data_IF_433758930843
#
_entry.id   IF_433758930843
#
_cell.length_a   1.000
_cell.length_b   1.000
_cell.length_c   1.000
_cell.angle_alpha   90.00
_cell.angle_beta   90.00
_cell.angle_gamma   90.00
#
_symmetry.space_group_name_H-M   'P 1'
#
loop_
_entity.id
_entity.type
_entity.pdbx_description
1 polymer ?
#
# COMPACT_ATOMS: atom_id res chain seq x y z
N UNK A 1 -71.83 -20.51 36.18
CA UNK A 1 -71.28 -19.30 35.75
C UNK A 1 -72.39 -18.38 34.62
N UNK A 2 -73.29 -17.37 34.81
CA UNK A 2 -73.75 -16.29 34.45
C UNK A 2 -73.44 -16.08 33.14
N UNK A 3 -73.78 -16.93 31.63
CA UNK A 3 -73.41 -16.20 30.46
C UNK A 3 -74.22 -15.07 29.92
N UNK A 4 -73.65 -13.68 29.84
CA UNK A 4 -74.67 -12.28 29.59
C UNK A 4 -74.27 -12.29 28.24
N UNK A 5 -75.40 -12.25 27.71
CA UNK A 5 -75.47 -11.41 25.83
C UNK A 5 -74.81 -10.26 25.60
N UNK A 6 -73.96 -10.21 24.91
CA UNK A 6 -73.33 -9.16 24.58
C UNK A 6 -73.85 -7.76 23.64
N UNK A 7 -75.00 -7.96 23.26
CA UNK A 7 -76.11 -7.42 22.74
C UNK A 7 -77.14 -6.17 23.78
N UNK A 8 -77.57 -7.03 24.38
CA UNK A 8 -79.01 -6.68 25.23
C UNK A 8 -78.08 -6.50 26.83
N UNK A 9 -77.26 -7.34 26.78
CA UNK A 9 -76.16 -6.78 28.38
C UNK A 9 -77.11 -7.82 29.80
N UNK A 10 -78.29 -8.24 29.00
CA UNK A 10 -79.26 -9.19 29.78
C UNK A 10 -78.59 -10.59 30.34
N UNK A 11 -78.49 -11.41 31.01
CA UNK A 11 -77.97 -12.88 31.60
C UNK A 11 -79.22 -13.43 30.65
N UNK A 12 -78.82 -14.24 29.79
CA UNK A 12 -79.00 -15.28 28.93
C UNK A 12 -79.81 -16.26 29.67
N UNK A 13 -81.02 -16.46 29.81
CA UNK A 13 -81.87 -17.58 30.66
C UNK A 13 -81.84 -18.74 29.73
N UNK A 14 -82.48 -19.95 31.09
CA UNK A 14 -82.47 -21.33 30.05
C UNK A 14 -83.01 -21.33 28.49
N UNK A 15 -82.97 -19.98 27.59
CA UNK A 15 -83.23 -20.04 26.36
C UNK A 15 -81.66 -20.20 25.98
N UNK A 16 -81.97 -21.04 25.38
CA UNK A 16 -80.95 -20.98 23.88
C UNK A 16 -79.67 -20.53 23.79
N UNK A 17 -78.40 -20.63 23.59
CA UNK A 17 -77.17 -19.85 23.29
C UNK A 17 -77.14 -20.26 21.47
N UNK A 18 -76.49 -18.63 20.84
CA UNK A 18 -76.37 -18.86 19.68
C UNK A 18 -74.96 -18.77 19.41
N UNK A 19 -74.34 -19.46 19.31
CA UNK A 19 -72.84 -19.54 18.81
C UNK A 19 -72.20 -19.34 17.87
N UNK A 20 -72.17 -17.66 17.06
CA UNK A 20 -71.81 -17.47 15.94
C UNK A 20 -69.76 -18.47 15.09
N UNK A 21 -69.93 -18.55 13.98
CA UNK A 21 -68.72 -19.12 13.69
C UNK A 21 -67.85 -18.82 14.10
N UNK A 22 -67.53 -17.50 14.81
CA UNK A 22 -65.93 -16.84 15.39
C UNK A 22 -66.54 -17.08 17.23
N UNK A 23 -67.46 -17.68 17.70
CA UNK A 23 -66.75 -18.30 18.98
C UNK A 23 -67.89 -17.25 19.85
N UNK A 24 -68.38 -16.14 19.13
CA UNK A 24 -69.42 -15.26 20.26
C UNK A 24 -70.81 -16.03 20.55
N UNK A 25 -70.81 -15.58 21.76
CA UNK A 25 -72.05 -16.05 22.16
C UNK A 25 -73.25 -15.08 22.31
N UNK A 26 -74.50 -14.96 22.04
CA UNK A 26 -75.40 -14.00 22.15
C UNK A 26 -77.02 -14.68 22.71
N UNK A 27 -77.57 -14.68 23.26
CA UNK A 27 -79.51 -14.84 23.12
C UNK A 27 -79.76 -14.96 21.66
N UNK A 28 -80.77 -15.92 21.75
CA UNK A 28 -81.36 -16.23 20.56
C UNK A 28 -82.33 -14.93 19.54
N UNK A 29 -82.72 -14.21 20.84
CA UNK A 29 -83.38 -12.88 19.79
C UNK A 29 -82.40 -11.84 19.64
N UNK A 30 -81.85 -11.64 20.36
CA UNK A 30 -80.76 -10.23 19.36
C UNK A 30 -79.67 -11.18 18.66
N UNK A 31 -79.40 -12.40 18.46
CA UNK A 31 -78.36 -12.96 17.58
C UNK A 31 -79.20 -12.84 16.50
N UNK A 32 -80.61 -13.02 16.36
CA UNK A 32 -81.73 -12.92 14.93
C UNK A 32 -81.53 -11.79 14.53
N UNK A 33 -81.92 -10.72 15.23
CA UNK A 33 -82.58 -9.48 15.42
C UNK A 33 -81.04 -8.90 14.13
N UNK A 34 -80.09 -8.98 15.13
CA UNK A 34 -78.68 -8.80 14.36
C UNK A 34 -78.34 -9.25 13.00
N UNK A 35 -78.74 -10.29 12.89
CA UNK A 35 -78.88 -11.25 11.59
C UNK A 35 -79.25 -10.64 10.59
N UNK A 36 -81.08 -10.51 10.95
CA UNK A 36 -82.16 -9.55 9.80
C UNK A 36 -81.35 -8.40 9.43
N UNK A 37 -80.41 -7.87 10.02
CA UNK A 37 -79.69 -6.24 9.20
C UNK A 37 -78.59 -6.45 8.62
N UNK A 38 -77.49 -7.84 9.55
CA UNK A 38 -75.90 -7.33 8.53
C UNK A 38 -75.84 -9.26 8.45
N UNK A 39 -75.38 -9.75 7.78
CA UNK A 39 -74.66 -11.27 7.83
C UNK A 39 -73.51 -11.28 8.79
N UNK A 40 -72.98 -10.42 9.55
CA UNK A 40 -71.50 -9.89 9.89
C UNK A 40 -72.06 -10.03 11.82
N UNK A 41 -70.80 -10.41 12.61
CA UNK A 41 -71.26 -10.89 13.79
C UNK A 41 -71.09 -9.31 14.25
N UNK A 42 -72.03 -9.16 15.24
CA UNK A 42 -71.78 -7.60 15.93
C UNK A 42 -70.77 -7.44 16.67
N UNK A 43 -69.93 -8.73 17.43
CA UNK A 43 -68.78 -8.02 18.04
C UNK A 43 -67.37 -7.77 17.08
N UNK A 44 -67.22 -8.92 16.21
CA UNK A 44 -66.04 -9.20 15.52
C UNK A 44 -65.97 -8.70 13.98
N UNK A 45 -67.66 -8.59 13.84
CA UNK A 45 -67.31 -8.10 12.41
C UNK A 45 -67.06 -9.26 11.15
N UNK A 46 -66.98 -10.42 11.43
CA UNK A 46 -66.80 -11.82 10.70
C UNK A 46 -68.20 -11.64 9.84
N UNK A 47 -68.02 -12.38 8.73
CA UNK A 47 -69.28 -12.95 8.28
C UNK A 47 -69.48 -14.39 8.71
N UNK A 48 -70.96 -14.87 9.15
CA UNK A 48 -71.37 -15.66 9.84
C UNK A 48 -71.74 -17.08 8.90
N UNK A 49 -72.12 -17.09 7.55
CA UNK A 49 -72.14 -17.59 6.82
C UNK A 49 -70.84 -17.93 5.66
N UNK A 50 -70.17 -19.08 6.50
CA UNK A 50 -69.00 -19.95 6.48
C UNK A 50 -69.37 -20.66 4.62
N UNK A 51 -69.07 -20.12 3.23
CA UNK A 51 -69.56 -20.80 1.69
C UNK A 51 -69.54 -22.23 1.89
N UNK A 52 -68.95 -23.57 3.12
CA UNK A 52 -69.00 -24.61 2.68
C UNK A 52 -70.01 -25.37 4.24
N UNK A 53 -70.84 -24.52 4.46
CA UNK A 53 -72.21 -25.46 5.77
C UNK A 53 -73.47 -24.93 4.94
N UNK A 54 -74.35 -25.78 5.05
CA UNK A 54 -75.53 -25.56 4.87
C UNK A 54 -76.14 -24.13 4.80
N UNK A 55 -76.69 -23.75 4.28
CA UNK A 55 -77.35 -22.14 4.91
C UNK A 55 -78.55 -22.33 5.27
N UNK A 56 -78.70 -23.28 6.21
CA UNK A 56 -80.61 -23.65 6.66
C UNK A 56 -79.75 -23.27 8.48
N UNK A 57 -78.96 -23.64 8.81
CA UNK A 57 -78.41 -23.06 10.11
C UNK A 57 -77.28 -22.76 10.47
N UNK A 58 -77.14 -21.36 10.50
CA UNK A 58 -75.67 -20.52 10.68
C UNK A 58 -75.40 -20.41 12.35
N UNK A 59 -76.03 -21.19 13.23
CA UNK A 59 -75.50 -21.49 14.24
C UNK A 59 -75.37 -23.17 14.80
N UNK A 60 -74.82 -22.97 15.96
CA UNK A 60 -74.70 -23.93 17.02
C UNK A 60 -75.65 -23.82 18.16
N UNK A 61 -76.63 -24.59 18.70
CA UNK A 61 -77.28 -24.80 20.15
C UNK A 61 -76.84 -25.27 21.02
N UNK A 62 -76.45 -24.75 22.13
CA UNK A 62 -75.54 -25.01 22.95
C UNK A 62 -76.47 -25.26 24.37
N UNK A 63 -76.66 -26.22 25.02
CA UNK A 63 -77.14 -26.44 25.85
C UNK A 63 -76.27 -26.39 27.29
N UNK A 64 -76.00 -25.17 28.20
CA UNK A 64 -75.90 -25.24 29.20
C UNK A 64 -76.31 -26.36 30.63
N UNK A 65 -75.69 -27.32 30.40
CA UNK A 65 -76.57 -28.31 32.01
C UNK A 65 -75.57 -27.84 33.18
N UNK A 66 -76.36 -27.18 34.44
CA UNK A 66 -76.00 -26.80 34.97
C UNK A 66 -76.71 -27.45 36.85
N UNK A 67 -76.45 -29.05 36.71
CA UNK A 67 -75.97 -29.35 37.82
C UNK A 67 -74.91 -29.49 38.97
N UNK A 68 -75.00 -28.81 39.88
CA UNK A 68 -73.40 -29.06 40.51
C UNK A 68 -74.53 -29.80 41.52
N UNK A 69 -74.29 -30.95 41.96
CA UNK A 69 -74.74 -31.81 43.91
C UNK A 69 -73.76 -33.39 43.55
N UNK A 70 -73.29 -33.36 44.65
CA UNK A 70 -73.29 -34.56 44.89
C UNK A 70 -72.02 -35.76 44.46
N UNK A 71 -71.34 -35.75 45.83
CA UNK A 71 -70.18 -36.80 45.85
C UNK A 71 -70.55 -38.48 45.58
N UNK A 72 -69.76 -39.15 45.08
CA UNK A 72 -69.66 -40.05 44.85
C UNK A 72 -70.01 -40.96 43.64
N UNK A 73 -68.84 -41.63 42.85
CA UNK A 73 -68.81 -43.18 42.75
C UNK A 73 -67.03 -43.11 41.78
N UNK A 74 -66.56 -44.24 42.37
CA UNK A 74 -65.10 -44.75 42.22
C UNK A 74 -64.83 -44.98 41.58
N UNK A 75 -65.74 -45.29 40.25
CA UNK A 75 -64.90 -46.46 39.13
C UNK A 75 -64.03 -45.36 38.13
N UNK A 76 -64.23 -43.83 37.50
CA UNK A 76 -63.21 -43.23 36.93
C UNK A 76 -62.39 -42.38 37.40
N UNK A 77 -61.94 -42.52 38.23
CA UNK A 77 -61.40 -41.71 38.51
C UNK A 77 -59.35 -42.04 38.35
N UNK A 78 -59.26 -43.31 38.27
CA UNK A 78 -57.73 -43.72 37.48
C UNK A 78 -57.96 -43.16 36.41
N UNK A 79 -58.56 -43.73 35.18
CA UNK A 79 -58.34 -42.58 33.73
C UNK A 79 -58.45 -41.46 34.13
N UNK A 80 -58.94 -40.78 34.62
CA UNK A 80 -58.84 -39.09 34.62
C UNK A 80 -57.77 -38.73 35.80
N UNK A 81 -57.29 -39.49 36.67
CA UNK A 81 -55.62 -38.89 36.79
C UNK A 81 -54.88 -39.30 36.07
N UNK A 82 -54.82 -40.39 34.92
CA UNK A 82 -53.86 -40.72 34.03
C UNK A 82 -53.88 -39.60 33.05
N UNK A 83 -54.93 -39.06 32.44
CA UNK A 83 -54.75 -38.28 31.73
C UNK A 83 -54.80 -36.60 32.08
N UNK A 84 -54.91 -36.71 33.73
CA UNK A 84 -54.30 -35.08 34.04
C UNK A 84 -53.04 -35.31 34.52
N UNK A 85 -52.09 -36.65 34.49
CA UNK A 85 -50.66 -36.56 34.39
C UNK A 85 -49.82 -36.03 33.17
N UNK A 86 -51.19 -36.58 32.39
CA UNK A 86 -50.79 -36.88 30.75
C UNK A 86 -50.00 -35.40 30.28
N UNK A 87 -51.76 -34.41 30.63
CA UNK A 87 -51.51 -33.22 30.57
C UNK A 87 -50.70 -32.13 31.05
N UNK A 88 -50.21 -32.68 32.32
CA UNK A 88 -49.20 -31.97 33.31
C UNK A 88 -48.05 -31.99 32.47
N UNK A 89 -47.85 -33.21 32.37
CA UNK A 89 -46.74 -33.90 31.38
C UNK A 89 -46.05 -33.22 30.29
N UNK A 90 -47.25 -32.98 29.05
CA UNK A 90 -47.21 -32.46 27.99
C UNK A 90 -47.25 -30.60 28.20
N UNK A 91 -47.78 -30.31 29.23
CA UNK A 91 -47.75 -28.42 29.51
C UNK A 91 -46.34 -28.29 29.83
N UNK A 92 -45.28 -29.16 30.38
CA UNK A 92 -44.32 -29.11 31.61
C UNK A 92 -42.97 -29.20 29.62
N UNK A 93 -43.29 -30.38 29.32
CA UNK A 93 -42.94 -30.60 27.19
C UNK A 93 -43.22 -29.13 27.15
N UNK A 94 -44.22 -28.66 26.38
CA UNK A 94 -44.74 -27.19 25.96
C UNK A 94 -43.73 -25.88 26.59
N UNK A 95 -43.30 -26.13 27.68
CA UNK A 95 -42.35 -24.61 28.33
C UNK A 95 -41.46 -25.39 28.39
N UNK A 96 -40.84 -26.41 28.38
CA UNK A 96 -39.53 -26.59 27.76
C UNK A 96 -39.16 -26.42 26.29
N UNK A 97 -40.16 -26.84 25.26
CA UNK A 97 -39.88 -26.18 23.56
C UNK A 97 -39.90 -24.75 23.69
N UNK A 98 -40.94 -24.28 24.48
CA UNK A 98 -41.09 -22.79 24.56
C UNK A 98 -39.42 -22.17 25.02
N UNK A 99 -38.82 -22.38 25.43
CA UNK A 99 -37.70 -21.98 26.43
C UNK A 99 -36.08 -21.61 25.33
N UNK A 100 -36.32 -23.42 24.67
CA UNK A 100 -35.64 -23.79 23.59
C UNK A 100 -35.94 -22.83 22.44
N UNK A 101 -36.76 -22.22 21.92
CA UNK A 101 -37.43 -21.67 20.80
C UNK A 101 -36.84 -20.44 21.19
N UNK A 102 -37.01 -19.93 22.08
CA UNK A 102 -36.18 -18.35 22.62
C UNK A 102 -34.96 -18.21 22.60
N UNK A 103 -34.00 -19.39 23.25
CA UNK A 103 -32.77 -19.61 23.60
C UNK A 103 -32.21 -19.57 21.54
N UNK A 104 -32.92 -20.14 20.88
CA UNK A 104 -32.12 -20.26 19.53
C UNK A 104 -32.80 -19.27 18.81
N UNK A 105 -33.75 -18.41 19.05
CA UNK A 105 -33.91 -16.97 18.52
C UNK A 105 -32.94 -15.88 18.55
N UNK A 106 -32.02 -16.57 20.23
CA UNK A 106 -31.51 -15.86 20.38
C UNK A 106 -29.71 -15.73 19.96
N UNK A 107 -29.66 -16.74 19.71
CA UNK A 107 -28.98 -17.20 18.88
C UNK A 107 -28.40 -17.18 17.88
N UNK A 108 -29.60 -17.26 16.81
CA UNK A 108 -29.84 -16.20 15.61
C UNK A 108 -29.65 -14.80 15.70
N UNK A 109 -29.95 -14.26 16.60
CA UNK A 109 -29.54 -12.79 16.77
C UNK A 109 -28.11 -12.48 16.89
N UNK A 110 -27.50 -13.27 18.12
CA UNK A 110 -26.47 -13.13 18.32
C UNK A 110 -25.52 -13.40 16.74
N UNK A 111 -25.72 -14.26 15.80
CA UNK A 111 -24.72 -14.83 15.24
C UNK A 111 -25.22 -14.18 13.85
N UNK A 112 -26.30 -13.39 13.33
CA UNK A 112 -26.34 -12.39 12.62
C UNK A 112 -25.68 -10.97 12.56
N UNK A 113 -25.82 -10.36 14.09
CA UNK A 113 -24.83 -9.54 14.59
C UNK A 113 -23.39 -9.93 14.27
N UNK A 114 -23.08 -10.94 14.58
CA UNK A 114 -21.93 -11.82 14.53
C UNK A 114 -20.97 -11.80 12.77
N UNK A 115 -22.11 -11.54 11.79
CA UNK A 115 -21.63 -12.41 10.59
C UNK A 115 -22.05 -10.61 9.61
N UNK A 116 -22.74 -9.89 10.16
CA UNK A 116 -22.68 -8.06 9.99
C UNK A 116 -21.22 -7.24 10.01
N UNK A 117 -20.79 -7.95 11.55
CA UNK A 117 -19.68 -7.82 11.88
C UNK A 117 -18.58 -7.94 10.86
N UNK A 118 -18.61 -9.30 10.73
CA UNK A 118 -17.41 -9.60 9.61
C UNK A 118 -17.58 -9.20 8.12
N UNK A 119 -18.44 -9.11 7.87
CA UNK A 119 -19.21 -8.37 6.69
C UNK A 119 -18.34 -7.22 6.53
N UNK A 120 -18.62 -6.25 7.73
CA UNK A 120 -17.76 -4.86 7.51
C UNK A 120 -16.45 -4.57 7.82
N UNK A 121 -15.63 -5.79 8.41
CA UNK A 121 -14.24 -6.00 8.47
C UNK A 121 -13.84 -6.48 6.97
N UNK A 122 -14.31 -6.93 6.55
CA UNK A 122 -14.38 -7.10 5.44
C UNK A 122 -14.02 -6.48 4.09
N UNK A 123 -15.40 -5.28 3.95
CA UNK A 123 -15.23 -4.26 3.25
C UNK A 123 -13.64 -3.02 3.73
N UNK A 124 -13.81 -2.90 4.79
CA UNK A 124 -12.60 -2.63 5.36
C UNK A 124 -11.00 -2.96 5.03
N UNK A 125 -10.91 -4.43 5.14
CA UNK A 125 -9.75 -4.99 4.18
C UNK A 125 -9.92 -4.60 2.78
N UNK A 126 -10.78 -4.77 1.60
CA UNK A 126 -11.31 -4.09 0.73
C UNK A 126 -10.79 -2.96 0.50
N UNK A 127 -11.36 -2.28 1.14
CA UNK A 127 -10.73 -0.64 1.02
C UNK A 127 -9.43 -0.63 1.35
N UNK A 128 -8.66 -0.98 2.45
CA UNK A 128 -7.07 -0.97 2.62
C UNK A 128 -6.29 -1.77 1.34
N UNK A 129 -6.93 -2.48 0.51
CA UNK A 129 -6.01 -3.51 -0.50
C UNK A 129 -6.18 -2.57 -1.39
N UNK A 130 -7.22 -1.99 -1.99
CA UNK A 130 -7.23 -1.12 -3.01
C UNK A 130 -6.35 0.17 -2.70
N UNK A 131 -6.39 0.89 -1.82
CA UNK A 131 -5.55 2.19 -0.88
C UNK A 131 -4.15 1.66 -1.19
N UNK A 132 -3.28 0.22 -1.04
CA UNK A 132 -2.10 -0.02 -0.89
C UNK A 132 -1.71 -0.36 -2.78
N UNK A 133 -2.52 -0.63 -3.11
CA UNK A 133 -2.87 -1.31 -4.70
C UNK A 133 -2.74 0.47 -5.80
N UNK A 134 -3.00 1.45 -4.96
CA UNK A 134 -2.99 2.80 -5.64
C UNK A 134 -1.21 3.59 -5.35
N UNK A 135 -0.86 2.89 -4.05
CA UNK A 135 0.50 2.96 -3.46
C UNK A 135 1.57 2.50 -4.39
N UNK A 136 1.25 1.20 -4.59
CA UNK A 136 2.34 0.10 -5.27
C UNK A 136 2.07 0.77 -6.80
N UNK A 137 0.91 1.19 -7.18
CA UNK A 137 1.21 1.65 -8.58
C UNK A 137 1.60 3.14 -8.90
N UNK A 138 2.10 4.57 -8.00
CA UNK A 138 2.65 5.44 -7.67
C UNK A 138 4.00 5.25 -7.51
N UNK A 139 4.23 3.99 -6.52
CA UNK A 139 6.12 3.59 -6.42
C UNK A 139 6.67 2.95 -7.85
N UNK A 140 5.82 2.50 -8.82
CA UNK A 140 6.32 1.67 -9.79
C UNK A 140 6.03 3.01 -11.16
N UNK A 141 5.63 4.16 -10.52
CA UNK A 141 5.33 5.08 -11.58
C UNK A 141 6.85 6.21 -11.23
N UNK A 142 7.17 6.20 -9.87
CA UNK A 142 8.66 6.56 -9.73
C UNK A 142 9.74 5.83 -9.77
N UNK A 143 9.63 4.78 -9.57
CA UNK A 143 10.62 3.76 -10.44
C UNK A 143 10.78 3.68 -11.79
N UNK A 144 10.09 3.93 -12.53
CA UNK A 144 10.02 4.32 -13.92
C UNK A 144 11.16 5.35 -14.40
N UNK A 145 10.50 6.34 -13.44
CA UNK A 145 10.88 7.87 -14.02
C UNK A 145 12.27 8.09 -13.36
N UNK A 146 12.73 7.30 -12.36
CA UNK A 146 14.31 6.73 -12.09
C UNK A 146 14.89 6.50 -12.67
N UNK A 147 14.91 5.68 -13.50
CA UNK A 147 15.28 4.16 -14.53
C UNK A 147 15.00 5.31 -15.93
N UNK A 148 14.60 6.14 -16.30
CA UNK A 148 14.95 7.08 -17.17
C UNK A 148 15.98 8.05 -16.98
N UNK A 149 16.06 8.69 -15.96
CA UNK A 149 16.74 9.51 -15.79
C UNK A 149 18.90 9.15 -15.42
N UNK A 150 18.44 7.69 -15.08
CA UNK A 150 19.58 7.01 -14.79
C UNK A 150 20.15 6.98 -16.42
N UNK A 151 18.94 6.22 -17.19
CA UNK A 151 19.42 6.28 -18.92
C UNK A 151 19.67 7.71 -19.34
N UNK A 152 19.49 8.74 -18.94
CA UNK A 152 19.85 9.53 -19.42
C UNK A 152 21.23 10.49 -18.64
N UNK A 153 21.47 10.39 -17.43
CA UNK A 153 22.20 10.57 -17.61
C UNK A 153 23.72 9.35 -17.27
N UNK A 154 23.71 8.30 -17.75
CA UNK A 154 24.37 7.12 -18.64
C UNK A 154 25.29 7.66 -20.02
N UNK A 155 23.92 8.13 -20.61
CA UNK A 155 24.18 9.12 -22.12
C UNK A 155 24.54 10.02 -21.84
N UNK A 156 24.77 11.14 -20.87
CA UNK A 156 25.55 12.36 -20.99
C UNK A 156 27.52 12.34 -20.01
N UNK A 157 27.21 10.60 -19.20
CA UNK A 157 28.72 10.36 -18.81
C UNK A 157 29.39 10.02 -19.92
N UNK A 158 29.20 9.04 -20.94
CA UNK A 158 28.83 8.70 -21.84
C UNK A 158 29.90 9.64 -22.99
N UNK A 159 28.88 10.65 -23.17
CA UNK A 159 29.38 11.89 -23.99
C UNK A 159 30.83 12.73 -23.42
N UNK A 160 30.58 12.89 -21.95
CA UNK A 160 31.51 13.29 -21.39
C UNK A 160 32.93 12.62 -21.44
N UNK A 161 33.07 11.26 -21.58
CA UNK A 161 33.96 10.26 -21.54
C UNK A 161 34.70 10.53 -23.15
N UNK A 162 34.12 10.95 -23.95
CA UNK A 162 34.33 10.84 -25.31
C UNK A 162 35.24 12.25 -25.61
N UNK A 163 34.23 13.18 -24.85
CA UNK A 163 35.08 14.38 -24.97
C UNK A 163 36.59 14.54 -24.09
N UNK A 164 36.77 13.71 -23.06
CA UNK A 164 38.10 13.73 -22.47
C UNK A 164 38.78 13.01 -22.88
N UNK A 165 38.63 11.84 -23.80
CA UNK A 165 39.37 11.13 -24.87
C UNK A 165 39.95 11.76 -25.89
N UNK A 166 39.36 13.08 -26.87
CA UNK A 166 39.73 13.87 -27.82
C UNK A 166 40.36 14.96 -27.01
N UNK A 167 40.19 15.54 -25.93
CA UNK A 167 40.60 16.69 -24.97
C UNK A 167 42.42 15.93 -24.99
N UNK A 168 42.34 14.56 -24.33
CA UNK A 168 43.64 14.07 -24.24
C UNK A 168 44.81 13.59 -25.43
N UNK A 169 43.96 13.93 -26.61
CA UNK A 169 44.35 13.45 -27.86
C UNK A 169 45.10 14.62 -28.00
N UNK A 170 44.54 15.32 -27.98
CA UNK A 170 44.34 17.10 -28.35
C UNK A 170 45.76 17.60 -27.44
N UNK A 171 45.80 16.78 -26.50
CA UNK A 171 47.03 17.38 -25.10
C UNK A 171 48.20 16.73 -25.70
N UNK A 172 48.37 15.26 -26.06
CA UNK A 172 49.26 14.84 -26.58
C UNK A 172 49.97 15.71 -28.14
N UNK A 173 48.89 15.81 -28.59
CA UNK A 173 49.99 16.60 -30.03
C UNK A 173 50.26 18.05 -30.33
N UNK A 174 49.42 18.73 -28.82
CA UNK A 174 50.33 19.76 -28.27
C UNK A 174 51.32 19.39 -27.68
N UNK A 175 51.85 18.53 -26.50
CA UNK A 175 52.52 18.17 -26.06
C UNK A 175 54.49 17.88 -27.11
N UNK A 176 53.54 16.61 -28.45
CA UNK A 176 54.59 16.49 -29.06
C UNK A 176 54.92 17.37 -30.36
N UNK A 177 54.46 18.65 -30.36
CA UNK A 177 54.30 19.73 -31.16
C UNK A 177 55.41 20.71 -30.71
N UNK A 178 55.15 21.04 -29.92
CA UNK A 178 56.24 21.65 -28.54
C UNK A 178 57.55 21.12 -28.59
N UNK A 179 57.37 19.55 -27.92
CA UNK A 179 58.71 18.88 -28.06
C UNK A 179 59.12 19.25 -29.39
N UNK A 180 58.84 18.43 -30.44
CA UNK A 180 59.51 19.10 -32.23
C UNK A 180 59.77 20.83 -31.46
N UNK A 181 58.91 21.68 -31.25
CA UNK A 181 59.50 23.16 -31.47
C UNK A 181 60.56 23.54 -30.57
N UNK A 182 60.76 22.94 -29.72
CA UNK A 182 61.92 22.80 -28.28
C UNK A 182 63.63 22.09 -29.52
N UNK A 183 63.18 21.28 -29.96
CA UNK A 183 64.26 20.49 -30.30
C UNK A 183 64.97 21.46 -31.88
N UNK A 184 63.84 22.17 -32.69
CA UNK A 184 64.03 22.92 -33.46
C UNK A 184 64.85 23.92 -33.36
N UNK A 185 64.87 24.68 -31.56
CA UNK A 185 64.90 25.77 -30.89
C UNK A 185 66.19 25.48 -30.72
N UNK A 186 66.78 24.42 -30.40
CA UNK A 186 67.97 24.06 -30.20
C UNK A 186 68.74 23.47 -30.81
N UNK A 187 68.63 22.91 -32.19
CA UNK A 187 69.23 22.81 -33.48
C UNK A 187 69.53 23.59 -34.10
N UNK A 188 68.75 25.08 -34.44
CA UNK A 188 69.25 26.12 -34.80
C UNK A 188 70.07 26.99 -34.12
N UNK A 189 69.91 27.20 -32.83
CA UNK A 189 70.89 27.71 -31.53
C UNK A 189 72.32 27.25 -31.94
N UNK A 190 72.65 25.61 -32.22
CA UNK A 190 73.83 25.37 -32.24
C UNK A 190 74.38 25.33 -33.30
N UNK A 191 73.17 25.64 -34.42
CA UNK A 191 73.95 26.26 -35.95
C UNK A 191 74.53 27.25 -35.92
N UNK A 192 73.40 28.16 -35.27
CA UNK A 192 74.12 29.81 -35.28
C UNK A 192 75.23 29.81 -34.49
N UNK A 193 75.53 29.32 -32.84
CA UNK A 193 76.90 29.06 -32.14
C UNK A 193 77.64 28.35 -33.46
N UNK A 194 77.52 27.24 -33.93
CA UNK A 194 78.89 27.09 -34.81
C UNK A 194 79.43 27.90 -36.24
N UNK A 195 78.46 28.40 -36.69
CA UNK A 195 78.42 29.61 -37.81
C UNK A 195 79.40 30.81 -36.99
N UNK A 196 79.08 31.32 -35.67
CA UNK A 196 79.73 32.47 -34.70
C UNK A 196 81.29 31.62 -34.55
N UNK A 197 81.22 30.86 -33.99
CA UNK A 197 82.59 29.89 -33.82
C UNK A 197 83.23 29.91 -35.34
N UNK A 198 83.01 30.27 -36.53
CA UNK A 198 83.42 29.43 -37.78
C UNK A 198 84.15 31.06 -37.61
N UNK A 199 83.39 32.15 -37.46
CA UNK A 199 83.38 33.73 -38.31
C UNK A 199 84.50 33.99 -36.98
N UNK A 200 84.60 33.90 -36.08
CA UNK A 200 85.31 34.18 -34.91
C UNK A 200 87.06 33.31 -34.97
N UNK A 201 86.69 32.25 -35.33
CA UNK A 201 88.40 31.50 -35.79
C UNK A 201 88.84 31.71 -36.76
N UNK A 202 88.32 32.19 -37.50
CA UNK A 202 88.60 32.56 -39.30
C UNK A 202 89.50 33.69 -38.58
N UNK A 203 89.25 34.49 -37.80
CA UNK A 203 90.53 35.31 -37.52
C UNK A 203 91.61 34.73 -36.30
N UNK A 204 92.45 33.47 -37.64
CA UNK A 204 93.68 33.37 -37.26
C UNK A 204 94.52 34.34 -37.91
N UNK A 205 94.41 35.42 -36.66
CA UNK A 205 95.70 36.19 -36.82
C UNK A 205 96.61 35.90 -36.34
N UNK A 206 97.44 35.51 -37.39
CA UNK A 206 98.90 35.24 -37.38
C UNK A 206 99.35 35.49 -36.01
N UNK A 207 99.42 36.94 -35.47
CA UNK A 207 100.12 37.93 -34.45
C UNK A 207 99.34 37.24 -33.30
N UNK A 208 98.11 36.88 -33.37
CA UNK A 208 97.75 36.59 -31.66
C UNK A 208 98.02 35.22 -31.29
N UNK A 209 98.40 34.48 -32.00
CA UNK A 209 99.13 32.78 -31.73
C UNK A 209 100.19 32.99 -30.71
N UNK A 210 100.66 34.60 -30.02
CA UNK A 210 101.67 34.90 -29.13
C UNK A 210 101.54 34.71 -27.46
N UNK A 211 99.68 34.91 -27.58
CA UNK A 211 99.25 35.25 -25.95
C UNK A 211 98.94 34.12 -25.91
N UNK A 212 100.42 32.77 -25.52
CA UNK A 212 100.16 32.10 -24.42
C UNK A 212 99.33 32.13 -23.28
N UNK A 213 98.32 31.38 -22.69
CA UNK A 213 97.57 31.93 -21.45
C UNK A 213 98.65 31.38 -20.26
N UNK A 214 98.75 32.23 -19.35
CA UNK A 214 99.71 31.63 -18.32
C UNK A 214 98.90 31.56 -17.00
N UNK A 215 98.59 29.74 -16.82
CA UNK A 215 97.73 28.91 -15.86
C UNK A 215 97.67 27.94 -16.41
N UNK A 216 99.21 27.10 -16.31
CA UNK A 216 98.90 25.88 -16.27
C UNK A 216 99.21 25.46 -14.84
N UNK A 217 98.39 25.06 -14.34
CA UNK A 217 98.32 24.96 -12.72
C UNK A 217 96.96 25.08 -12.22
N UNK A 218 95.82 24.21 -12.01
CA UNK A 218 95.33 23.18 -11.45
C UNK A 218 94.56 22.61 -11.41
N UNK A 219 94.58 21.37 -10.97
CA UNK A 219 93.43 20.34 -10.80
C UNK A 219 92.42 20.15 -9.97
N UNK A 220 91.51 20.56 -10.38
CA UNK A 220 90.19 20.56 -10.10
C UNK A 220 89.35 20.85 -10.91
N UNK A 221 89.04 20.25 -12.08
CA UNK A 221 87.84 19.87 -13.35
C UNK A 221 86.51 19.28 -12.91
N UNK A 222 85.89 19.49 -11.73
CA UNK A 222 84.87 19.09 -11.28
C UNK A 222 83.69 19.59 -12.64
N UNK A 223 83.63 18.95 -13.78
CA UNK A 223 82.37 18.46 -14.38
C UNK A 223 81.19 19.54 -14.35
N UNK A 224 81.20 20.64 -15.43
CA UNK A 224 80.84 21.23 -16.19
C UNK A 224 79.29 20.17 -17.30
N UNK A 225 78.58 19.73 -16.48
CA UNK A 225 77.31 19.75 -17.08
C UNK A 225 76.82 20.63 -17.66
N UNK A 226 76.24 21.59 -18.63
CA UNK A 226 75.58 22.64 -18.77
C UNK A 226 74.06 22.14 -19.31
N UNK A 227 73.29 22.06 -18.18
CA UNK A 227 71.77 22.05 -18.76
C UNK A 227 71.00 23.00 -18.44
N UNK A 228 70.30 23.20 -19.59
CA UNK A 228 69.49 25.10 -19.88
C UNK A 228 68.02 24.81 -18.62
N UNK A 229 68.23 24.96 -17.53
CA UNK A 229 67.15 25.18 -16.61
C UNK A 229 67.71 26.75 -15.60
N UNK A 230 67.80 27.25 -15.93
CA UNK A 230 67.02 29.15 -15.03
C UNK A 230 67.76 30.05 -16.01
N UNK A 231 66.86 30.90 -16.28
CA UNK A 231 67.00 32.29 -17.12
C UNK A 231 65.92 32.97 -15.71
N UNK A 232 65.67 32.59 -15.00
CA UNK A 232 64.60 33.46 -14.22
C UNK A 232 65.25 33.68 -12.33
N UNK A 233 66.46 32.89 -12.63
CA UNK A 233 67.69 33.63 -11.32
C UNK A 233 68.93 33.56 -11.41
N UNK A 234 68.86 35.10 -12.65
CA UNK A 234 69.90 35.69 -13.43
C UNK A 234 70.31 36.41 -11.55
N UNK A 235 70.92 36.23 -10.71
CA UNK A 235 71.62 37.12 -9.59
C UNK A 235 72.57 38.26 -10.24
N UNK A 236 72.56 39.51 -9.38
CA UNK A 236 73.91 40.26 -9.68
C UNK A 236 75.01 39.77 -10.14
N UNK A 237 75.91 38.65 -10.17
CA UNK A 237 76.93 37.99 -9.70
C UNK A 237 76.93 37.43 -11.52
N UNK A 238 75.78 36.93 -12.08
CA UNK A 238 76.00 36.65 -13.22
C UNK A 238 76.41 37.80 -14.49
N UNK A 239 75.56 38.99 -14.03
CA UNK A 239 75.88 40.35 -15.09
C UNK A 239 76.77 40.50 -14.97
N UNK A 240 77.50 40.89 -13.84
CA UNK A 240 78.86 41.84 -13.18
C UNK A 240 79.60 40.36 -14.10
N UNK A 241 79.89 39.11 -14.15
CA UNK A 241 80.91 38.24 -14.70
C UNK A 241 80.63 38.84 -16.36
N UNK A 242 79.65 38.87 -17.15
CA UNK A 242 79.04 39.52 -18.30
C UNK A 242 80.03 40.71 -18.54
N UNK A 243 79.82 41.47 -17.48
CA UNK A 243 80.11 42.75 -17.61
C UNK A 243 82.03 42.73 -17.78
N UNK A 244 82.16 41.65 -16.72
CA UNK A 244 83.84 41.48 -17.26
C UNK A 244 84.54 40.88 -18.19
N UNK A 245 83.92 40.10 -18.62
CA UNK A 245 84.29 39.55 -20.33
C UNK A 245 84.06 40.38 -21.26
N UNK A 246 82.96 41.45 -21.57
CA UNK A 246 82.92 42.27 -22.18
C UNK A 246 84.23 43.70 -22.24
N UNK A 247 84.23 44.03 -20.88
CA UNK A 247 85.31 44.65 -20.40
C UNK A 247 86.73 44.10 -20.91
N UNK A 248 87.21 42.99 -20.57
CA UNK A 248 88.08 42.13 -20.97
C UNK A 248 88.57 42.34 -22.82
N UNK A 249 87.10 41.94 -23.11
CA UNK A 249 87.21 41.88 -24.62
C UNK A 249 87.38 42.84 -25.62
N UNK A 250 87.04 44.20 -24.36
CA UNK A 250 87.07 45.58 -25.20
C UNK A 250 88.36 46.06 -24.99
N UNK A 251 89.02 45.94 -23.84
CA UNK A 251 90.30 46.24 -23.40
C UNK A 251 91.68 45.53 -24.71
N UNK A 252 91.32 44.06 -24.68
CA UNK A 252 92.14 43.43 -25.96
C UNK A 252 91.66 43.90 -27.47
N UNK A 253 90.26 44.44 -27.84
CA UNK A 253 90.22 45.01 -28.80
C UNK A 253 90.89 46.65 -29.08
N UNK A 254 90.86 46.95 -27.84
CA UNK A 254 91.56 48.44 -28.46
C UNK A 254 93.16 48.45 -28.03
N UNK A 255 93.65 47.09 -27.30
CA UNK A 255 94.92 46.42 -27.89
C UNK A 255 95.56 46.41 -29.49
N UNK A 256 94.33 45.56 -30.13
CA UNK A 256 94.73 45.58 -31.42
C UNK A 256 94.53 46.58 -32.50
N UNK A 257 93.94 47.40 -31.93
CA UNK A 257 93.62 48.46 -32.92
C UNK A 257 94.87 49.80 -32.40
N UNK A 258 95.75 49.61 -31.30
CA UNK A 258 96.45 50.57 -31.40
C UNK A 258 97.80 49.25 -31.67
N UNK A 259 97.77 48.33 -31.63
CA UNK A 259 98.69 47.09 -32.66
C UNK A 259 98.44 47.56 -34.20
N UNK A 260 97.36 47.50 -34.51
CA UNK A 260 97.19 47.61 -36.01
C UNK A 260 97.35 49.30 -36.49
N UNK A 261 97.03 50.59 -35.52
CA UNK A 261 97.12 51.53 -35.97
C UNK A 261 99.16 51.52 -36.10
N UNK A 262 99.88 51.13 -35.54
CA UNK A 262 101.18 50.97 -35.61
C UNK A 262 101.68 50.19 -36.46
N UNK A 263 101.31 48.65 -37.31
CA UNK A 263 101.43 47.98 -38.09
C UNK A 263 100.94 48.72 -40.10
N UNK A 264 100.36 49.67 -39.73
CA UNK A 264 100.10 50.17 -41.16
C UNK A 264 100.88 51.54 -41.64
N UNK A 265 101.93 51.99 -40.88
CA UNK A 265 102.68 53.32 -41.49
C UNK A 265 103.23 53.34 -42.50
N UNK A 266 103.21 52.63 -43.24
CA UNK A 266 103.46 52.39 -44.38
C UNK A 266 102.71 52.15 -45.87
N UNK A 267 100.85 52.55 -45.72
CA UNK A 267 99.99 52.40 -46.43
C UNK A 267 99.50 53.94 -46.66
N UNK A 268 99.19 54.49 -47.95
CA UNK A 268 98.61 55.44 -48.42
C UNK A 268 97.72 56.12 -47.81
N UNK A 269 97.26 56.53 -47.15
CA UNK A 269 95.65 57.32 -46.47
C UNK A 269 94.89 56.75 -46.79
N UNK A 270 94.30 56.93 -48.32
CA UNK A 270 93.26 56.21 -49.44
C UNK A 270 93.49 54.64 -49.15
N UNK A 271 93.68 54.02 -49.29
CA UNK A 271 93.89 52.37 -48.92
C UNK A 271 93.54 51.64 -47.84
N UNK A 272 93.95 52.71 -46.51
CA UNK A 272 93.45 52.81 -45.00
C UNK A 272 92.32 53.12 -44.92
N UNK A 273 91.32 53.87 -45.41
CA UNK A 273 89.90 54.74 -45.91
C UNK A 273 89.37 53.35 -46.49
N UNK A 274 89.83 52.79 -47.71
CA UNK A 274 89.12 52.08 -48.59
C UNK A 274 88.55 50.70 -47.62
N UNK A 275 89.66 50.06 -47.54
CA UNK A 275 89.32 49.01 -45.90
C UNK A 275 89.03 48.94 -45.20
N UNK A 276 88.92 50.09 -44.57
CA UNK A 276 88.05 50.59 -43.44
C UNK A 276 86.63 50.33 -43.82
N UNK A 277 86.25 51.20 -44.89
CA UNK A 277 84.77 51.33 -45.69
C UNK A 277 84.63 49.91 -45.80
N UNK A 278 85.39 48.91 -46.59
CA UNK A 278 85.00 47.81 -46.70
C UNK A 278 84.68 47.10 -45.36
N UNK A 279 85.43 47.47 -44.57
CA UNK A 279 85.20 46.09 -43.10
C UNK A 279 84.05 46.65 -42.52
N UNK A 280 83.32 47.91 -42.50
CA UNK A 280 82.38 48.79 -42.35
C UNK A 280 80.92 48.28 -43.29
N UNK A 281 81.28 48.13 -44.50
CA UNK A 281 79.91 47.65 -44.98
C UNK A 281 79.72 46.00 -44.86
N UNK A 282 80.92 45.63 -44.21
CA UNK A 282 80.86 43.82 -44.28
C UNK A 282 80.08 44.11 -42.80
N UNK A 283 80.73 44.70 -41.70
CA UNK A 283 79.98 44.89 -40.94
C UNK A 283 78.68 45.24 -40.61
N UNK A 284 78.30 45.96 -41.40
CA UNK A 284 77.04 46.65 -41.74
C UNK A 284 76.04 45.17 -42.21
N UNK A 285 76.36 44.51 -42.48
CA UNK A 285 75.80 43.27 -43.69
C UNK A 285 75.12 42.36 -42.61
N UNK A 286 76.32 42.45 -41.67
CA UNK A 286 76.15 40.89 -40.88
C UNK A 286 75.37 41.84 -39.73
N UNK A 287 75.00 43.02 -39.37
CA UNK A 287 74.27 43.34 -38.56
C UNK A 287 72.92 43.17 -38.98
N UNK A 288 72.62 43.58 -40.26
CA UNK A 288 71.57 43.36 -40.92
C UNK A 288 70.93 41.61 -40.61
N UNK A 289 72.02 40.73 -40.87
CA UNK A 289 71.33 39.12 -40.91
C UNK A 289 71.41 38.91 -39.74
N UNK A 290 71.98 39.13 -38.92
CA UNK A 290 71.85 39.29 -37.25
C UNK A 290 70.58 39.83 -36.76
N UNK A 291 69.85 40.81 -37.05
CA UNK A 291 68.49 41.60 -37.06
C UNK A 291 67.40 40.60 -37.94
N UNK A 292 67.77 40.17 -39.03
CA UNK A 292 66.53 39.11 -39.71
C UNK A 292 66.70 37.91 -39.10
N UNK A 293 67.79 37.64 -38.39
CA UNK A 293 67.82 36.22 -37.29
C UNK A 293 66.53 36.11 -35.79
N UNK A 294 66.88 37.74 -34.86
CA UNK A 294 66.36 38.60 -34.32
C UNK A 294 64.88 38.28 -34.60
N UNK A 295 64.65 38.82 -35.65
CA UNK A 295 63.41 39.06 -36.19
C UNK A 295 62.37 37.56 -36.31
N UNK A 296 63.42 36.46 -36.57
CA UNK A 296 62.46 35.23 -36.81
C UNK A 296 62.94 34.28 -35.39
N UNK A 297 64.13 34.61 -34.63
CA UNK A 297 63.35 34.13 -33.11
C UNK A 297 62.49 35.02 -32.73
N UNK A 298 61.82 36.20 -32.65
CA UNK A 298 61.08 36.83 -31.90
C UNK A 298 59.92 36.32 -32.42
N UNK A 299 59.69 36.14 -33.42
CA UNK A 299 58.39 35.16 -33.59
C UNK A 299 58.30 33.68 -33.33
N UNK A 300 59.08 32.81 -33.38
CA UNK A 300 58.92 31.51 -32.58
C UNK A 300 58.87 31.86 -31.31
N UNK A 301 59.47 32.55 -30.05
CA UNK A 301 58.92 33.06 -28.88
C UNK A 301 57.81 33.33 -28.82
N UNK A 302 56.80 34.34 -29.46
CA UNK A 302 55.52 34.91 -29.58
C UNK A 302 54.93 33.38 -29.90
N UNK A 303 54.96 32.60 -31.10
CA UNK A 303 54.47 31.18 -31.79
C UNK A 303 54.48 30.31 -30.04
N UNK A 304 55.70 30.20 -29.70
CA UNK A 304 55.84 29.18 -28.62
C UNK A 304 54.90 29.83 -26.73
N UNK A 305 54.99 31.19 -27.04
CA UNK A 305 54.25 31.87 -25.83
C UNK A 305 52.36 31.32 -26.06
N UNK A 306 52.60 31.46 -27.37
CA UNK A 306 51.01 31.93 -27.45
C UNK A 306 50.05 29.68 -27.50
N UNK A 307 51.40 28.89 -27.98
CA UNK A 307 50.99 27.53 -27.31
C UNK A 307 51.19 27.23 -25.88
N UNK A 308 51.87 28.13 -25.15
CA UNK A 308 51.68 27.76 -24.10
C UNK A 308 50.37 28.03 -22.85
N UNK A 309 50.04 29.18 -24.05
CA UNK A 309 48.66 29.87 -22.95
C UNK A 309 47.27 28.92 -23.45
N UNK A 310 47.45 28.29 -24.83
CA UNK A 310 46.22 27.10 -25.54
C UNK A 310 46.70 26.02 -24.42
N UNK A 311 48.13 25.66 -24.38
CA UNK A 311 48.41 24.48 -23.52
C UNK A 311 47.65 24.47 -22.09
N UNK A 312 47.34 25.68 -21.24
CA UNK A 312 47.17 26.11 -20.04
C UNK A 312 45.62 26.07 -19.86
N UNK A 313 44.94 26.82 -20.87
CA UNK A 313 43.62 26.34 -21.27
C UNK A 313 42.90 25.36 -21.40
N UNK A 314 43.75 24.70 -22.50
CA UNK A 314 43.14 22.88 -22.36
C UNK A 314 43.33 21.97 -20.98
N UNK A 315 44.14 22.35 -20.29
CA UNK A 315 44.55 21.70 -18.84
C UNK A 315 43.53 22.20 -17.57
N UNK A 316 42.96 23.64 -17.96
CA UNK A 316 42.20 23.87 -17.29
C UNK A 316 40.72 23.46 -17.71
N UNK A 317 40.29 23.72 -19.08
CA UNK A 317 39.24 22.35 -19.53
C UNK A 317 39.29 21.19 -19.18
N UNK A 318 40.19 20.62 -19.22
CA UNK A 318 40.04 19.13 -18.72
C UNK A 318 40.07 19.03 -16.91
N UNK A 319 40.58 19.69 -16.55
CA UNK A 319 40.29 19.54 -15.18
C UNK A 319 38.14 19.77 -14.91
N UNK A 320 38.30 20.79 -15.14
CA UNK A 320 36.76 21.28 -15.11
C UNK A 320 35.85 19.99 -15.57
N UNK A 321 36.50 19.51 -17.01
CA UNK A 321 35.65 18.35 -17.00
C UNK A 321 35.91 16.90 -16.34
N UNK A 322 36.95 17.04 -15.62
CA UNK A 322 37.47 16.04 -14.62
C UNK A 322 36.23 15.90 -13.73
N UNK A 323 36.05 17.50 -12.74
CA UNK A 323 35.41 17.61 -11.50
C UNK A 323 34.09 17.45 -12.06
N UNK A 324 33.57 17.69 -13.41
CA UNK A 324 32.02 17.39 -13.66
C UNK A 324 31.68 16.14 -13.80
N UNK A 325 32.59 15.35 -14.29
CA UNK A 325 32.49 13.64 -13.96
C UNK A 325 32.10 13.20 -12.74
N UNK A 326 33.54 13.31 -11.98
CA UNK A 326 32.69 13.17 -10.50
C UNK A 326 31.39 13.36 -9.84
N UNK A 327 31.26 14.97 -10.06
CA UNK A 327 29.66 15.45 -9.78
C UNK A 327 28.61 14.17 -10.25
N UNK A 328 28.48 14.49 -11.68
CA UNK A 328 27.75 13.33 -12.34
C UNK A 328 28.11 11.75 -11.92
N UNK A 329 29.17 11.67 -11.22
CA UNK A 329 29.18 9.97 -10.82
C UNK A 329 28.56 10.30 -9.62
N UNK A 330 28.68 10.49 -8.52
CA UNK A 330 27.94 10.77 -7.48
C UNK A 330 27.04 11.33 -7.31
N UNK A 331 26.58 11.59 -8.54
CA UNK A 331 24.86 11.95 -8.62
C UNK A 331 24.02 10.91 -9.12
N UNK A 332 24.84 10.03 -9.94
CA UNK A 332 24.76 8.38 -9.98
C UNK A 332 24.15 7.67 -9.02
N UNK A 333 25.32 7.75 -8.03
CA UNK A 333 25.32 7.13 -6.76
C UNK A 333 24.15 7.24 -5.94
N UNK A 334 23.70 8.34 -6.07
CA UNK A 334 23.14 8.89 -5.11
C UNK A 334 21.13 8.47 -5.63
N UNK A 335 21.17 8.85 -6.73
CA UNK A 335 20.13 7.52 -7.63
C UNK A 335 19.99 6.13 -7.53
N UNK A 336 21.06 5.70 -7.44
CA UNK A 336 20.85 4.08 -7.52
C UNK A 336 20.44 3.87 -5.55
N UNK A 337 21.05 4.75 -5.11
CA UNK A 337 21.12 4.32 -3.34
C UNK A 337 19.14 4.57 -3.19
N UNK A 338 18.83 5.92 -4.03
CA UNK A 338 17.29 6.18 -4.12
C UNK A 338 16.55 4.78 -4.75
N UNK A 339 16.98 4.36 -5.58
CA UNK A 339 16.48 3.21 -6.66
C UNK A 339 16.15 1.94 -5.20
N UNK A 340 17.27 1.70 -4.62
CA UNK A 340 17.15 0.72 -3.97
C UNK A 340 16.02 0.98 -2.73
N UNK A 341 16.67 2.39 -2.43
CA UNK A 341 15.29 2.04 -1.13
C UNK A 341 13.70 2.00 -1.84
N UNK A 342 13.48 2.28 -2.78
CA UNK A 342 12.16 2.52 -3.42
C UNK A 342 11.89 1.19 -3.97
N UNK A 343 12.98 0.24 -4.07
CA UNK A 343 12.85 -1.27 -4.34
C UNK A 343 12.50 -2.38 -3.28
N UNK A 344 13.23 -1.63 -1.77
CA UNK A 344 12.74 -2.08 -0.78
C UNK A 344 11.26 -1.37 -0.30
N UNK A 345 11.05 -0.59 -0.38
CA UNK A 345 9.18 -0.51 0.23
C UNK A 345 8.59 -0.78 -0.92
N UNK A 346 8.64 -1.18 -2.22
CA UNK A 346 8.05 -2.33 -2.71
C UNK A 346 8.01 -3.41 -2.68
N UNK A 347 8.48 -3.74 -2.04
CA UNK A 347 8.80 -5.56 -1.40
C UNK A 347 8.23 -5.34 -0.26
N UNK A 348 8.38 -4.50 0.70
CA UNK A 348 7.21 -4.34 2.04
C UNK A 348 6.01 -4.19 1.36
N UNK A 349 5.64 -3.22 0.61
CA UNK A 349 3.98 -3.15 0.12
C UNK A 349 3.70 -4.30 -0.50
N UNK A 350 4.24 -5.28 -1.15
CA UNK A 350 4.26 -6.44 -1.62
C UNK A 350 3.53 -7.50 -0.89
N UNK A 351 4.46 -7.52 0.26
CA UNK A 351 4.18 -8.03 1.74
C UNK A 351 3.03 -7.90 2.13
N UNK A 352 2.57 -6.29 2.44
CA UNK A 352 1.82 -6.21 2.63
C UNK A 352 0.64 -6.62 2.29
N UNK A 353 0.36 -6.55 1.10
CA UNK A 353 -0.85 -6.98 0.32
C UNK A 353 -1.12 -8.28 0.42
N UNK A 354 0.24 -9.34 0.17
CA UNK A 354 -0.03 -10.82 0.30
C UNK A 354 -0.78 -11.22 1.77
N UNK A 355 -0.36 -10.43 2.55
CA UNK A 355 -0.98 -10.89 4.47
C UNK A 355 -2.24 -10.03 4.24
N UNK A 356 -2.77 -8.98 3.50
CA UNK A 356 -4.43 -8.62 3.81
C UNK A 356 -4.97 -9.28 2.70
N UNK A 357 -4.21 -10.40 1.93
CA UNK A 357 -5.19 -10.90 0.76
C UNK A 357 -5.23 -12.74 2.00
N UNK A 358 -4.13 -13.24 2.28
CA UNK A 358 -4.97 -13.68 3.67
C UNK A 358 -5.63 -13.64 4.43
N UNK A 359 -5.48 -12.37 5.24
CA UNK A 359 -6.52 -12.07 5.96
C UNK A 359 -8.10 -11.68 5.36
N UNK A 360 -8.04 -11.83 4.06
CA UNK A 360 -9.63 -11.93 3.34
C UNK A 360 -9.93 -12.80 3.12
N UNK A 361 -9.08 -14.02 2.76
CA UNK A 361 -9.20 -15.73 2.75
C UNK A 361 -10.04 -15.82 4.04
N UNK A 362 -9.35 -15.68 5.14
CA UNK A 362 -9.61 -15.88 7.01
C UNK A 362 -10.79 -15.54 6.89
N UNK A 363 -11.35 -14.24 6.46
CA UNK A 363 -12.42 -13.71 7.00
C UNK A 363 -13.85 -14.21 6.15
N UNK A 364 -13.59 -14.36 4.69
CA UNK A 364 -14.18 -15.42 4.12
C UNK A 364 -15.04 -16.44 4.60
N UNK A 365 -13.67 -17.30 4.86
CA UNK A 365 -13.66 -18.75 5.55
C UNK A 365 -14.86 -18.57 6.68
N UNK A 366 -14.25 -18.29 7.69
CA UNK A 366 -15.23 -17.52 8.88
C UNK A 366 -17.00 -17.06 8.51
N UNK A 367 -16.92 -16.33 7.49
CA UNK A 367 -18.03 -15.73 7.01
C UNK A 367 -19.08 -17.08 6.77
N UNK A 368 -18.36 -17.45 5.99
CA UNK A 368 -18.99 -19.23 5.41
C UNK A 368 -19.19 -20.23 6.46
N UNK A 369 -18.69 -20.16 7.23
CA UNK A 369 -19.08 -20.95 8.22
C UNK A 369 -19.80 -20.41 9.46
N UNK A 370 -20.00 -19.23 9.74
CA UNK A 370 -21.18 -18.60 10.18
C UNK A 370 -22.47 -18.68 9.17
N UNK A 371 -22.56 -18.39 8.57
CA UNK A 371 -23.74 -18.80 7.00
C UNK A 371 -23.96 -20.09 7.38
N UNK A 372 -23.19 -21.41 7.48
CA UNK A 372 -23.49 -22.59 7.73
C UNK A 372 -24.27 -22.91 8.90
N UNK A 373 -23.45 -22.49 10.26
CA UNK A 373 -24.62 -22.29 11.17
C UNK A 373 -25.29 -22.06 11.26
N UNK A 374 -25.71 -20.13 10.47
CA UNK A 374 -27.16 -19.68 10.64
C UNK A 374 -27.97 -20.60 9.54
N UNK A 375 -27.56 -21.30 8.86
CA UNK A 375 -28.78 -22.34 8.45
C UNK A 375 -28.86 -23.45 8.86
N UNK A 376 -28.31 -23.90 10.10
CA UNK A 376 -28.75 -25.09 10.31
C UNK A 376 -29.40 -24.67 11.93
N UNK A 377 -29.31 -23.86 12.46
CA UNK A 377 -29.97 -22.83 13.17
C UNK A 377 -31.12 -22.55 12.93
N UNK A 378 -31.71 -21.91 11.81
CA UNK A 378 -33.02 -21.85 11.07
C UNK A 378 -33.63 -23.43 10.86
N UNK A 379 -33.11 -24.54 10.36
CA UNK A 379 -33.81 -25.62 10.20
C UNK A 379 -34.07 -26.09 11.47
N UNK A 380 -33.07 -26.37 12.68
CA UNK A 380 -33.92 -26.32 13.84
C UNK A 380 -35.08 -25.96 14.64
N UNK A 381 -34.83 -24.49 14.65
CA UNK A 381 -35.65 -23.40 14.81
C UNK A 381 -37.57 -24.11 13.81
N UNK A 382 -37.30 -24.26 12.82
CA UNK A 382 -38.05 -24.42 11.75
C UNK A 382 -38.87 -26.12 12.68
N UNK A 383 -37.75 -26.84 12.63
CA UNK A 383 -38.34 -28.42 12.96
C UNK A 383 -39.01 -28.16 14.68
N UNK A 384 -38.37 -27.17 15.66
CA UNK A 384 -39.00 -27.00 16.89
C UNK A 384 -40.41 -26.30 16.83
N UNK A 385 -40.82 -25.10 15.96
CA UNK A 385 -41.81 -24.65 15.59
C UNK A 385 -42.74 -26.14 15.04
N UNK A 386 -42.53 -27.11 14.43
CA UNK A 386 -43.59 -28.32 13.77
C UNK A 386 -43.85 -28.98 15.20
N UNK A 387 -43.06 -29.09 16.11
CA UNK A 387 -42.85 -29.91 16.96
C UNK A 387 -43.68 -29.08 18.34
N UNK A 388 -43.90 -27.59 18.14
CA UNK A 388 -44.67 -26.83 19.07
C UNK A 388 -45.99 -27.08 18.44
N UNK A 389 -46.07 -26.36 17.11
CA UNK A 389 -47.36 -26.96 16.80
C UNK A 389 -48.08 -28.12 16.80
N UNK A 390 -47.08 -29.22 16.57
CA UNK A 390 -47.99 -31.12 17.10
C UNK A 390 -48.33 -31.06 18.53
N UNK A 391 -47.35 -30.41 19.23
CA UNK A 391 -48.03 -30.76 20.78
C UNK A 391 -48.67 -29.94 20.91
N UNK A 392 -48.87 -28.74 20.62
CA UNK A 392 -50.61 -27.51 21.00
C UNK A 392 -51.43 -28.33 20.76
N UNK A 393 -51.69 -29.07 19.34
CA UNK A 393 -53.00 -29.65 18.71
C UNK A 393 -52.90 -31.10 19.42
N UNK A 394 -52.04 -31.76 20.23
CA UNK A 394 -52.08 -33.01 21.01
C UNK A 394 -52.74 -32.33 22.32
N UNK A 395 -51.97 -31.64 23.05
CA UNK A 395 -52.94 -30.70 24.26
C UNK A 395 -54.22 -30.49 24.06
N UNK A 396 -54.80 -30.11 23.02
CA UNK A 396 -56.11 -29.11 22.55
C UNK A 396 -56.79 -30.81 22.32
N UNK A 397 -56.57 -31.58 21.82
CA UNK A 397 -57.18 -33.07 21.95
C UNK A 397 -57.55 -33.86 23.32
N UNK A 398 -56.29 -33.59 24.37
CA UNK A 398 -56.33 -33.83 25.77
C UNK A 398 -57.23 -33.36 26.46
N UNK A 399 -57.59 -31.82 25.95
CA UNK A 399 -58.33 -30.68 26.99
C UNK A 399 -59.38 -31.14 26.19
N UNK A 400 -59.94 -31.27 25.25
CA UNK A 400 -60.95 -32.01 24.62
C UNK A 400 -62.12 -33.35 24.98
N UNK A 401 -60.97 -34.44 25.24
CA UNK A 401 -61.04 -35.56 25.62
C UNK A 401 -61.65 -35.39 27.11
N UNK A 402 -60.73 -34.49 28.07
CA UNK A 402 -60.68 -34.44 29.01
C UNK A 402 -62.41 -33.77 29.27
N UNK A 403 -62.76 -32.85 28.55
CA UNK A 403 -64.29 -32.22 28.49
C UNK A 403 -65.39 -33.24 28.29
N UNK A 404 -64.81 -34.35 27.38
CA UNK A 404 -65.81 -35.08 26.93
C UNK A 404 -66.13 -36.16 28.44
N UNK A 405 -64.61 -36.31 28.39
CA UNK A 405 -64.84 -37.43 29.62
C UNK A 405 -65.91 -37.01 31.04
N UNK A 406 -65.47 -35.73 31.52
CA UNK A 406 -66.26 -34.89 32.35
C UNK A 406 -67.97 -34.88 32.17
N UNK A 407 -68.60 -34.66 30.65
CA UNK A 407 -69.72 -34.44 29.97
C UNK A 407 -70.28 -36.01 30.49
N UNK A 408 -69.77 -37.03 29.72
CA UNK A 408 -70.24 -38.07 29.67
C UNK A 408 -70.23 -39.00 31.57
N UNK A 409 -68.99 -38.58 32.42
CA UNK A 409 -69.29 -38.45 33.56
C UNK A 409 -70.53 -38.15 34.33
N UNK A 410 -70.36 -36.32 34.00
CA UNK A 410 -72.03 -35.96 34.47
C UNK A 410 -73.46 -36.95 33.90
N UNK A 411 -73.72 -37.29 32.60
CA UNK A 411 -74.76 -37.83 32.05
C UNK A 411 -74.49 -39.04 33.06
N UNK A 412 -73.49 -40.13 33.31
CA UNK A 412 -73.56 -41.43 34.06
C UNK A 412 -74.28 -40.96 35.54
N UNK A 413 -74.02 -39.94 35.64
CA UNK A 413 -74.27 -39.20 37.50
C UNK A 413 -75.70 -38.85 37.07
N UNK A 414 -76.49 -37.78 36.10
CA UNK A 414 -77.79 -37.89 35.79
C UNK A 414 -78.18 -39.02 35.74
N UNK A 415 -78.04 -39.91 34.90
CA UNK A 415 -78.91 -41.34 34.69
C UNK A 415 -78.77 -41.95 36.36
N UNK A 416 -77.97 -42.29 37.01
CA UNK A 416 -78.11 -42.65 38.39
C UNK A 416 -78.68 -42.57 39.55
N UNK A 417 -79.05 -40.84 39.38
CA UNK A 417 -79.39 -39.93 40.06
C UNK A 417 -80.97 -40.48 39.64
N UNK A 418 -81.67 -40.09 38.32
CA UNK A 418 -83.13 -40.95 37.85
C UNK A 418 -82.88 -42.61 38.69
N UNK A 419 -82.15 -42.84 38.90
CA UNK A 419 -82.72 -44.45 39.10
C UNK A 419 -82.80 -44.48 40.45
N UNK A 420 -81.90 -43.90 41.39
CA UNK A 420 -82.20 -43.48 42.61
C UNK A 420 -83.90 -43.03 42.95
N UNK A 421 -84.11 -42.05 41.94
CA UNK A 421 -85.93 -41.46 42.20
C UNK A 421 -86.68 -42.84 42.39
N UNK A 422 -86.34 -43.63 41.23
CA UNK A 422 -87.51 -44.61 40.41
C UNK A 422 -87.22 -45.68 41.62
N UNK A 423 -85.99 -46.00 41.80
CA UNK A 423 -86.01 -46.91 43.22
C UNK A 423 -86.41 -46.35 44.73
N UNK A 424 -86.10 -45.30 44.65
CA UNK A 424 -87.22 -45.02 46.47
C UNK A 424 -88.83 -44.64 45.77
N UNK A 425 -89.45 -44.45 44.72
CA UNK A 425 -90.83 -44.33 43.91
C UNK A 425 -90.95 -46.02 44.38
N UNK A 426 -90.44 -46.93 43.52
CA UNK A 426 -90.22 -48.08 43.60
C UNK A 426 -90.63 -48.78 45.40
N UNK A 427 -89.92 -48.22 46.07
CA UNK A 427 -89.92 -48.76 47.49
C UNK A 427 -91.00 -48.29 48.10
N UNK A 428 -91.21 -46.91 48.03
CA UNK A 428 -92.44 -46.60 48.31
C UNK A 428 -93.55 -47.19 47.80
N UNK A 429 -93.80 -47.34 46.75
CA UNK A 429 -94.96 -48.31 45.63
C UNK A 429 -94.72 -49.97 46.63
N UNK A 430 -93.98 -49.92 46.84
CA UNK A 430 -93.77 -51.99 47.19
C UNK A 430 -94.10 -51.75 48.80
N UNK A 431 -93.68 -50.89 49.35
CA UNK A 431 -94.23 -51.04 50.66
C UNK A 431 -95.60 -50.40 51.07
N UNK A 432 -96.37 -49.74 50.11
CA UNK A 432 -97.66 -49.31 50.15
C UNK A 432 -98.14 -50.48 49.45
N UNK A 433 -98.03 -51.72 49.00
CA UNK A 433 -98.37 -53.01 48.85
C UNK A 433 -98.15 -54.02 49.49
N UNK A 434 -97.29 -54.08 49.95
CA UNK A 434 -97.20 -54.71 51.39
C UNK A 434 -98.07 -54.25 52.14
N UNK A 435 -98.31 -53.28 52.77
CA UNK A 435 -98.86 -52.58 53.76
C UNK A 435 -100.56 -52.86 53.15
N UNK A 436 -101.02 -52.35 52.19
CA UNK A 436 -102.49 -53.05 51.62
C UNK A 436 -102.45 -54.59 51.58
N UNK A 437 -101.16 -55.70 51.27
CA UNK A 437 -101.92 -56.89 51.78
C UNK A 437 -102.18 -57.31 52.73
N UNK A 438 -101.53 -56.87 53.96
CA UNK A 438 -101.71 -56.85 55.32
C UNK A 438 -102.97 -56.57 55.80
N UNK A 439 -104.11 -55.95 55.01
CA UNK A 439 -104.86 -54.71 55.76
C UNK A 439 -106.07 -56.12 54.86
N UNK A 440 -105.85 -57.00 53.98
CA UNK A 440 -106.57 -57.43 52.92
C UNK A 440 -107.47 -58.92 53.95
N UNK A 441 -106.85 -59.47 54.73
CA UNK A 441 -107.20 -61.01 55.35
C UNK A 441 -107.78 -60.63 56.81
N UNK A 442 -108.98 -60.17 56.86
CA UNK A 442 -109.99 -59.69 57.99
C UNK A 442 -111.52 -59.37 57.44
N UNK A 443 -112.23 -60.50 56.87
CA UNK A 443 -113.60 -60.79 56.43
C UNK A 443 -113.69 -61.69 55.75
N UNK A 444 -113.33 -62.80 56.88
CA UNK A 444 -114.61 -63.63 56.66
C UNK A 444 -114.83 -64.08 58.33
N UNK A 445 -115.73 -63.74 58.98
CA UNK A 445 -117.25 -63.60 59.34
C UNK A 445 -118.15 -62.57 59.53
#
# INVERSE_FOLDING_TARGET
MKTICSICLDEVGDSLLVLTNCGHVFDRECAMACLDTSDTCPICRKYVYNSNLDPQQPFYRVYLSADNNDKSSGGTTKEWEELLVKLKAANVRLSALETDLNNSRHDISIANQNYKNARQASKGYKSKLDATLKELEALKASSNKLKQQIKQKDASIEDLQKSKTMLSRNQSNLEESNAILKQQIVRKNALAFHQYFQLTNKSNCSSCKKLRSPHDNDDEVHEWKSTPKNLDNLSRPQLKQQYHDLQERYDCLAMVHAETTKANSGLTASAHVQMYIENLEAQLKESKTRQVQLKSLSKRNEMVEQLAKKLISAKQKQSKLEADLKQMSDAKRVLYDQKVQIEGSLSRALEAILALQNQKKDSIRQSSELQTKLTEATDAKLSLQKRLKSAKKRAKQLQNAKAKAQADNENIMNRMNLLAVECSSFEKAFRSYIANKNNGSSSDD
#
